data_IF_960435355839
#
_entry.id   IF_960435355839
#
_cell.length_a   1.000
_cell.length_b   1.000
_cell.length_c   1.000
_cell.angle_alpha   90.00
_cell.angle_beta   90.00
_cell.angle_gamma   90.00
#
_symmetry.space_group_name_H-M   'P 1'
#
loop_
_entity.id
_entity.type
_entity.pdbx_description
1 polymer ?
#
# COMPACT_ATOMS: atom_id res chain seq x y z
N UNK A 1 -31.05 75.28 -10.76
CA UNK A 1 -31.32 73.87 -10.31
C UNK A 1 -29.95 73.27 -10.68
N UNK A 2 -28.59 73.28 -9.10
CA UNK A 2 -27.97 72.41 -9.48
C UNK A 2 -27.79 71.47 -7.76
N UNK A 3 -28.29 70.09 -8.31
CA UNK A 3 -28.17 69.13 -7.54
C UNK A 3 -26.84 68.62 -7.40
N UNK A 4 -26.76 67.99 -6.04
CA UNK A 4 -25.94 67.57 -5.08
C UNK A 4 -26.05 65.89 -5.64
N UNK A 5 -24.46 65.15 -5.57
CA UNK A 5 -24.79 63.59 -5.78
C UNK A 5 -23.48 63.58 -5.14
N UNK A 6 -23.84 62.64 -4.17
CA UNK A 6 -22.49 61.82 -2.81
C UNK A 6 -21.65 60.81 -4.09
N UNK A 7 -20.35 60.89 -4.14
CA UNK A 7 -19.62 59.96 -4.64
C UNK A 7 -19.36 58.68 -3.56
N UNK A 8 -20.18 57.33 -4.35
CA UNK A 8 -20.05 56.22 -3.81
C UNK A 8 -19.01 55.26 -3.53
N UNK A 9 -18.32 55.07 -2.55
CA UNK A 9 -17.39 54.35 -2.34
C UNK A 9 -17.64 52.81 -2.91
N UNK A 10 -16.92 52.73 -3.72
CA UNK A 10 -17.08 50.66 -4.90
C UNK A 10 -15.73 50.30 -3.58
N UNK A 11 -16.50 49.22 -3.42
CA UNK A 11 -15.89 48.23 -2.66
C UNK A 11 -15.14 47.04 -3.28
N UNK A 12 -13.53 47.25 -3.36
CA UNK A 12 -12.73 46.87 -4.42
C UNK A 12 -13.66 44.86 -3.53
N UNK A 13 -13.67 44.02 -4.71
CA UNK A 13 -13.50 42.58 -5.28
C UNK A 13 -12.72 41.50 -5.03
N UNK A 14 -12.15 41.08 -4.18
CA UNK A 14 -10.93 40.79 -4.59
C UNK A 14 -10.67 39.08 -5.56
N UNK A 15 -9.54 39.59 -6.54
CA UNK A 15 -9.28 39.03 -7.41
C UNK A 15 -9.03 37.30 -6.76
N UNK A 16 -9.71 36.26 -8.01
CA UNK A 16 -9.33 35.71 -7.86
C UNK A 16 -7.86 34.90 -8.28
N UNK A 17 -7.28 34.17 -6.96
CA UNK A 17 -6.46 34.00 -7.81
C UNK A 17 -6.25 32.22 -8.71
N UNK A 18 -5.76 32.48 -10.16
CA UNK A 18 -5.35 31.17 -10.70
C UNK A 18 -4.55 30.30 -10.00
N UNK A 19 -4.95 28.75 -9.62
CA UNK A 19 -4.05 27.82 -9.07
C UNK A 19 -3.02 27.14 -10.04
N UNK A 20 -2.06 28.16 -10.42
CA UNK A 20 -0.98 27.30 -11.26
C UNK A 20 -0.54 25.85 -10.64
N UNK A 21 -0.51 24.96 -11.41
CA UNK A 21 -0.21 23.46 -11.42
C UNK A 21 1.16 23.68 -10.89
N UNK A 22 1.51 23.34 -10.06
CA UNK A 22 2.82 23.39 -8.77
C UNK A 22 3.98 21.81 -9.64
N UNK A 23 4.93 22.31 -10.31
CA UNK A 23 5.37 21.24 -11.09
C UNK A 23 6.39 20.86 -9.96
N UNK A 24 5.98 19.11 -10.18
CA UNK A 24 6.57 17.70 -9.39
C UNK A 24 8.03 18.27 -9.39
N UNK A 25 9.04 18.33 -8.47
CA UNK A 25 10.26 18.67 -8.32
C UNK A 25 11.41 17.45 -8.52
N UNK A 26 12.34 17.57 -9.10
CA UNK A 26 13.33 16.21 -9.51
C UNK A 26 14.08 15.45 -8.71
N UNK A 27 14.36 14.37 -8.46
CA UNK A 27 14.45 13.79 -7.24
C UNK A 27 16.18 13.86 -6.76
N UNK A 28 16.81 13.69 -5.78
CA UNK A 28 18.11 13.04 -4.80
C UNK A 28 17.50 12.97 -3.47
N UNK A 29 17.65 11.80 -2.49
CA UNK A 29 17.04 12.07 -1.60
C UNK A 29 15.86 11.92 -0.96
N UNK A 30 14.73 11.19 0.00
CA UNK A 30 13.63 10.60 -0.14
C UNK A 30 12.77 11.51 0.46
N UNK A 31 11.45 11.72 0.11
CA UNK A 31 10.73 12.88 -0.26
C UNK A 31 9.36 12.91 1.54
N UNK A 32 10.13 12.41 2.59
CA UNK A 32 9.29 12.73 3.47
C UNK A 32 9.13 14.16 4.28
N UNK A 33 9.68 14.90 3.57
CA UNK A 33 9.84 16.60 4.28
C UNK A 33 8.63 16.74 3.53
N UNK A 34 8.13 16.79 2.09
CA UNK A 34 7.95 17.23 0.97
C UNK A 34 6.51 16.52 0.43
N UNK A 35 6.08 15.62 1.29
CA UNK A 35 4.82 14.68 1.08
C UNK A 35 4.10 15.00 0.99
N UNK A 36 2.75 15.51 0.06
CA UNK A 36 1.76 15.99 0.21
C UNK A 36 0.57 15.72 1.35
N UNK A 37 -0.05 16.14 1.50
CA UNK A 37 -0.79 15.92 2.65
C UNK A 37 -1.81 14.74 2.18
N UNK A 38 -2.24 14.94 1.00
CA UNK A 38 -3.39 14.01 0.53
C UNK A 38 -2.61 13.77 -1.19
N UNK A 39 -3.24 12.35 -1.77
CA UNK A 39 -2.79 12.27 -2.73
C UNK A 39 -4.47 11.82 -3.57
N UNK A 40 -4.61 12.17 -4.40
CA UNK A 40 -5.92 10.98 -5.63
C UNK A 40 -5.47 9.91 -5.62
N UNK A 41 -6.16 9.01 -5.62
CA UNK A 41 -5.82 7.68 -6.46
C UNK A 41 -7.50 7.36 -7.18
N UNK A 42 -7.66 7.47 -7.90
CA UNK A 42 -8.97 7.62 -8.81
C UNK A 42 -10.17 8.27 -8.05
N UNK A 43 -11.07 7.80 -7.58
CA UNK A 43 -12.17 8.52 -6.59
C UNK A 43 -11.40 8.59 -5.04
N UNK A 44 -9.96 8.12 -4.75
CA UNK A 44 -10.27 8.45 -3.46
C UNK A 44 -8.77 9.17 -2.99
N UNK A 45 -8.75 9.68 -1.70
CA UNK A 45 -7.51 10.51 -1.09
C UNK A 45 -7.28 9.43 -0.43
N UNK A 46 -5.58 9.07 -0.84
CA UNK A 46 -4.84 8.61 0.83
C UNK A 46 -3.71 9.60 1.28
N UNK A 47 -3.35 9.03 2.60
CA UNK A 47 -2.28 9.83 2.91
C UNK A 47 -0.84 9.21 2.88
N UNK A 48 -0.08 9.57 1.94
CA UNK A 48 0.85 8.96 1.64
C UNK A 48 1.96 9.09 2.83
N UNK A 49 2.80 7.68 3.41
CA UNK A 49 3.78 7.68 4.08
C UNK A 49 4.71 7.62 3.47
N UNK A 50 5.04 7.18 1.70
CA UNK A 50 6.06 6.85 1.25
C UNK A 50 5.43 7.56 -0.18
N UNK A 51 6.23 8.33 -1.38
CA UNK A 51 5.86 8.39 -2.32
C UNK A 51 7.23 8.67 -3.49
N UNK A 52 6.97 7.66 -4.67
CA UNK A 52 8.35 7.77 -5.42
C UNK A 52 8.01 7.81 -6.65
N UNK A 53 8.48 8.42 -7.52
CA UNK A 53 8.78 8.65 -9.12
C UNK A 53 10.00 8.01 -9.95
N UNK A 54 9.86 6.91 -10.12
CA UNK A 54 10.85 5.52 -10.34
C UNK A 54 10.91 5.76 -11.99
N UNK A 55 11.50 6.59 -12.41
CA UNK A 55 11.57 6.70 -14.35
C UNK A 55 12.19 5.65 -15.03
N UNK A 56 12.94 4.54 -14.15
CA UNK A 56 13.67 3.26 -14.55
C UNK A 56 12.20 2.27 -14.66
N UNK A 57 11.39 2.20 -13.98
CA UNK A 57 10.11 1.64 -14.30
C UNK A 57 9.08 2.07 -14.70
N UNK A 58 9.04 3.73 -14.86
CA UNK A 58 7.70 4.46 -15.17
C UNK A 58 7.54 3.73 -17.31
N UNK A 59 6.70 3.42 -17.26
CA UNK A 59 6.96 2.86 -18.91
C UNK A 59 6.87 3.97 -19.54
N UNK A 60 7.97 3.71 -21.07
CA UNK A 60 7.92 4.25 -22.24
C UNK A 60 6.94 4.58 -23.26
N UNK A 61 6.71 5.64 -23.71
CA UNK A 61 5.97 6.44 -24.85
C UNK A 61 4.27 5.97 -24.20
N UNK A 62 3.74 6.34 -25.39
CA UNK A 62 2.10 6.86 -25.06
C UNK A 62 0.90 5.61 -24.63
N UNK A 63 0.51 5.65 -23.29
CA UNK A 63 -0.24 4.48 -23.04
C UNK A 63 -1.28 4.93 -21.68
N UNK A 64 -2.46 4.57 -21.55
CA UNK A 64 -2.94 4.17 -20.21
C UNK A 64 -2.62 4.59 -19.11
N UNK A 65 -1.10 4.42 -18.78
CA UNK A 65 -0.24 5.09 -17.95
C UNK A 65 0.08 6.44 -18.08
N UNK A 66 0.22 7.17 -19.05
CA UNK A 66 1.11 8.06 -18.83
C UNK A 66 0.85 9.48 -17.99
N UNK A 67 -0.12 9.81 -17.29
CA UNK A 67 -0.98 10.37 -16.80
C UNK A 67 -0.84 9.67 -15.15
N UNK A 68 -0.45 8.75 -15.20
CA UNK A 68 -0.11 7.96 -13.61
C UNK A 68 0.81 9.42 -12.81
N UNK A 69 1.13 9.45 -11.94
CA UNK A 69 2.09 11.05 -11.10
C UNK A 69 3.20 9.92 -10.93
N UNK A 70 2.96 8.63 -10.58
CA UNK A 70 4.04 8.15 -9.14
C UNK A 70 4.15 6.65 -9.74
N UNK A 71 5.31 6.23 -8.95
CA UNK A 71 5.56 4.42 -9.19
C UNK A 71 6.12 3.99 -8.02
N UNK A 72 5.74 4.72 -6.58
CA UNK A 72 5.39 3.77 -5.63
C UNK A 72 4.51 4.20 -4.53
N UNK A 73 4.23 4.02 -3.79
CA UNK A 73 3.14 5.31 -2.63
C UNK A 73 2.92 3.50 -1.60
N UNK A 74 3.53 4.28 -0.73
CA UNK A 74 2.98 3.50 0.78
C UNK A 74 2.17 4.37 1.28
N UNK A 75 0.99 4.06 1.92
CA UNK A 75 -0.17 4.27 3.15
C UNK A 75 -0.41 3.41 3.66
N UNK A 76 -0.86 3.89 5.37
CA UNK A 76 -1.54 2.94 6.23
C UNK A 76 -3.22 2.66 5.73
N UNK A 77 -3.50 1.77 5.88
CA UNK A 77 -4.68 1.60 5.16
C UNK A 77 -6.19 1.74 6.49
N UNK A 78 -6.61 3.10 5.94
CA UNK A 78 -7.74 3.42 7.04
C UNK A 78 -8.72 2.91 7.92
N UNK A 79 -9.47 2.01 6.75
CA UNK A 79 -10.01 0.43 7.71
C UNK A 79 -9.54 -0.31 8.33
N UNK A 80 -8.50 -0.98 7.72
CA UNK A 80 -7.76 -2.38 8.90
C UNK A 80 -6.84 -2.06 9.24
N UNK A 81 -6.11 -0.92 9.18
CA UNK A 81 -4.84 -0.33 10.00
C UNK A 81 -4.13 -1.05 9.73
N UNK A 82 -3.40 -1.86 8.20
CA UNK A 82 -2.48 -2.69 7.80
C UNK A 82 -1.92 -1.83 6.91
N UNK A 83 -0.35 -2.15 6.92
CA UNK A 83 0.54 -1.42 5.64
C UNK A 83 0.41 -1.42 4.38
N UNK A 84 0.07 -0.49 3.25
CA UNK A 84 0.03 -1.08 2.01
C UNK A 84 1.41 0.08 1.51
N UNK A 85 1.07 -0.75 0.25
CA UNK A 85 2.05 -0.59 -1.09
C UNK A 85 1.54 -0.83 -2.09
N UNK A 86 1.48 0.37 -3.45
CA UNK A 86 1.80 0.25 -4.81
C UNK A 86 2.81 0.69 -5.18
N UNK A 87 3.38 -0.56 -5.74
CA UNK A 87 4.82 -0.05 -6.52
C UNK A 87 4.37 -0.59 -7.88
N UNK A 88 5.09 0.74 -8.74
CA UNK A 88 5.99 -0.47 -10.19
C UNK A 88 6.46 -0.93 -10.29
N UNK A 89 6.78 -2.25 -11.50
CA UNK A 89 7.59 -3.54 -11.37
C UNK A 89 8.22 -2.81 -12.78
N UNK A 90 9.67 -3.82 -12.54
CA UNK A 90 10.33 -3.78 -14.45
C UNK A 90 9.70 -3.49 -15.48
N UNK A 91 8.61 -4.31 -15.39
CA UNK A 91 8.07 -4.63 -16.22
C UNK A 91 7.07 -3.28 -16.94
N UNK A 92 6.48 -2.88 -15.87
CA UNK A 92 5.65 -1.48 -16.25
C UNK A 92 4.64 -1.87 -15.48
N UNK A 93 4.10 -3.13 -14.91
CA UNK A 93 2.74 -3.27 -14.46
C UNK A 93 2.82 -2.57 -12.77
N UNK A 94 1.75 -2.51 -12.20
CA UNK A 94 1.56 -2.41 -10.82
C UNK A 94 1.92 -3.53 -10.30
N UNK A 95 2.47 -3.57 -9.24
CA UNK A 95 1.81 -4.37 -7.83
C UNK A 95 1.61 -3.99 -6.68
N UNK A 96 0.80 -4.69 -5.90
CA UNK A 96 0.13 -4.59 -4.91
C UNK A 96 0.76 -5.49 -3.66
N UNK A 97 0.68 -4.65 -2.57
CA UNK A 97 1.58 -5.18 -1.25
C UNK A 97 0.96 -5.08 -0.11
N UNK A 98 0.45 -5.98 1.11
CA UNK A 98 0.26 -5.51 2.30
C UNK A 98 0.97 -6.20 3.37
N UNK A 99 1.36 -5.57 4.43
CA UNK A 99 1.83 -6.02 5.35
C UNK A 99 1.02 -6.09 6.49
N UNK A 100 1.53 -7.27 7.13
CA UNK A 100 0.94 -8.05 8.62
C UNK A 100 2.37 -8.27 9.45
N UNK A 101 2.06 -8.41 10.89
CA UNK A 101 2.75 -8.50 11.54
C UNK A 101 3.02 -9.45 12.32
N UNK A 102 3.99 -10.25 13.29
CA UNK A 102 4.19 -11.32 13.96
C UNK A 102 2.86 -12.26 14.51
N UNK A 103 1.33 -11.28 15.11
CA UNK A 103 0.66 -11.69 15.86
C UNK A 103 -0.26 -11.98 14.77
N UNK A 104 -0.01 -12.34 13.06
CA UNK A 104 -1.02 -12.73 12.43
C UNK A 104 -0.74 -14.18 11.89
N UNK A 105 -2.18 -14.59 12.16
CA UNK A 105 -2.11 -16.10 11.27
C UNK A 105 -0.95 -16.86 10.50
N UNK A 106 -0.97 -15.81 9.61
CA UNK A 106 -0.06 -16.22 8.25
C UNK A 106 1.32 -15.33 8.64
N UNK A 107 1.69 -15.01 9.45
CA UNK A 107 3.09 -14.72 9.42
C UNK A 107 4.08 -15.65 9.26
N UNK A 108 5.25 -15.13 8.25
CA UNK A 108 5.82 -16.03 7.75
C UNK A 108 5.41 -17.20 6.60
N UNK A 109 4.37 -16.95 6.76
CA UNK A 109 4.09 -17.74 5.71
C UNK A 109 4.26 -18.00 4.28
N UNK A 110 5.02 -18.59 3.50
CA UNK A 110 5.13 -18.27 2.10
C UNK A 110 3.72 -18.19 1.16
N UNK A 111 4.09 -17.51 -0.17
CA UNK A 111 3.30 -17.67 -1.02
C UNK A 111 2.01 -18.98 -1.39
N UNK A 112 2.97 -20.13 -1.26
CA UNK A 112 2.79 -21.56 -1.91
C UNK A 112 2.12 -21.85 -0.44
N UNK A 113 2.52 -21.68 0.56
CA UNK A 113 1.93 -21.82 2.22
C UNK A 113 0.70 -21.72 2.49
N UNK A 114 0.00 -20.33 1.80
CA UNK A 114 -1.32 -20.04 2.33
C UNK A 114 -2.33 -21.22 1.53
N UNK A 115 -3.43 -21.62 2.22
CA UNK A 115 -4.46 -22.87 2.26
C UNK A 115 -5.46 -21.90 1.05
N UNK A 116 -5.60 -22.35 0.09
CA UNK A 116 -6.63 -21.96 -1.06
C UNK A 116 -8.14 -21.97 -0.07
N UNK A 117 -8.51 -22.43 0.82
CA UNK A 117 -9.75 -22.11 1.62
C UNK A 117 -9.69 -20.87 2.77
N UNK A 118 -8.44 -20.35 2.81
CA UNK A 118 -8.26 -18.66 3.28
C UNK A 118 -8.84 -17.30 2.76
N UNK A 119 -9.30 -18.16 1.52
CA UNK A 119 -9.95 -17.43 0.40
C UNK A 119 -9.72 -15.53 -0.17
N UNK A 120 -8.11 -15.53 0.41
CA UNK A 120 -7.24 -14.74 -0.20
C UNK A 120 -7.25 -14.81 -1.79
N UNK A 121 -7.52 -13.68 -2.21
CA UNK A 121 -8.01 -13.48 -3.97
C UNK A 121 -8.13 -12.43 -4.18
N UNK A 122 -6.73 -11.99 -4.28
CA UNK A 122 -6.40 -10.56 -4.35
C UNK A 122 -6.75 -11.17 -6.59
N UNK A 123 -6.23 -9.92 -7.24
CA UNK A 123 -6.27 -9.80 -8.80
C UNK A 123 -4.88 -11.24 -9.12
N UNK A 124 -5.64 -11.85 -9.47
CA UNK A 124 -5.25 -13.17 -9.92
C UNK A 124 -4.13 -13.86 -8.34
N UNK A 125 -4.51 -13.81 -7.36
CA UNK A 125 -4.07 -14.71 -5.97
C UNK A 125 -2.68 -13.94 -6.35
N UNK A 126 -2.27 -14.65 -4.66
CA UNK A 126 -1.12 -14.22 -4.13
C UNK A 126 -0.02 -14.40 -4.63
N UNK A 127 1.21 -14.09 -5.03
CA UNK A 127 2.67 -14.24 -5.98
C UNK A 127 3.37 -13.79 -4.74
N UNK A 128 3.69 -13.10 -3.94
CA UNK A 128 4.38 -12.56 -3.13
C UNK A 128 4.26 -12.81 -1.57
N UNK A 129 5.22 -13.63 -1.16
CA UNK A 129 5.21 -13.34 0.62
C UNK A 129 6.02 -13.84 0.78
N UNK A 130 6.92 -12.40 1.75
CA UNK A 130 8.31 -12.66 2.21
C UNK A 130 8.83 -11.34 3.02
N UNK A 131 9.49 -11.27 4.07
CA UNK A 131 9.95 -10.29 4.84
C UNK A 131 10.30 -8.79 4.26
N UNK A 132 10.31 -7.85 5.27
CA UNK A 132 11.10 -6.95 4.84
C UNK A 132 12.36 -6.64 3.80
N UNK A 133 12.25 -6.63 2.33
CA UNK A 133 14.14 -6.45 1.64
C UNK A 133 14.81 -5.18 2.32
N UNK A 134 15.25 -5.52 3.40
CA UNK A 134 16.50 -4.52 3.93
C UNK A 134 17.43 -4.12 3.05
N UNK A 135 18.06 -4.71 2.09
CA UNK A 135 19.33 -4.57 1.33
C UNK A 135 18.87 -3.64 -0.03
N UNK A 136 17.62 -3.13 -0.43
CA UNK A 136 17.40 -2.65 -1.72
C UNK A 136 17.49 -1.25 -1.65
N UNK A 137 17.36 -0.35 -3.04
CA UNK A 137 16.79 1.19 -2.79
C UNK A 137 15.27 1.35 -2.10
N UNK A 138 15.14 2.33 -1.51
CA UNK A 138 13.80 2.86 -0.65
C UNK A 138 12.96 3.02 -1.71
N UNK A 139 13.11 3.48 -3.06
CA UNK A 139 12.35 3.61 -3.78
C UNK A 139 11.48 2.19 -4.69
N UNK A 140 12.09 1.20 -4.24
CA UNK A 140 12.18 0.04 -5.15
C UNK A 140 11.50 -0.84 -4.26
N UNK A 141 12.47 -0.91 -2.88
CA UNK A 141 11.82 -2.15 -2.06
C UNK A 141 10.31 -2.46 -1.64
N UNK A 142 9.98 -3.09 -1.45
CA UNK A 142 8.37 -3.48 -0.34
C UNK A 142 9.03 -3.54 1.62
N UNK A 143 9.02 -2.50 1.58
CA UNK A 143 9.20 -2.12 3.08
C UNK A 143 8.80 -1.12 3.64
N UNK A 144 8.70 -0.61 5.01
CA UNK A 144 8.48 0.14 5.58
C UNK A 144 8.82 0.99 5.89
N UNK A 145 8.80 2.17 5.38
CA UNK A 145 9.70 3.62 6.13
C UNK A 145 8.91 4.03 7.25
N UNK A 146 9.18 3.70 8.11
CA UNK A 146 8.33 4.46 9.69
C UNK A 146 9.31 4.98 10.28
N UNK A 147 9.63 6.55 9.27
CA UNK A 147 9.54 7.67 9.52
C UNK A 147 8.63 8.26 10.65
N UNK A 148 8.66 7.42 11.93
CA UNK A 148 8.02 7.77 12.73
C UNK A 148 9.35 9.05 13.15
N UNK A 149 8.31 10.37 14.01
CA UNK A 149 8.99 11.21 14.22
C UNK A 149 10.21 11.92 15.30
N UNK A 150 10.27 10.31 15.81
CA UNK A 150 11.40 10.58 16.17
C UNK A 150 12.80 10.03 15.45
N UNK A 151 12.89 9.32 14.28
CA UNK A 151 14.10 9.12 14.07
C UNK A 151 14.83 10.67 13.43
N UNK A 152 13.76 11.67 12.49
CA UNK A 152 13.97 12.65 12.08
C UNK A 152 14.35 13.56 13.27
N UNK A 153 14.82 13.74 14.83
CA UNK A 153 14.78 14.45 15.95
C UNK A 153 16.19 13.77 16.50
N UNK A 154 16.80 12.48 15.95
CA UNK A 154 17.92 12.19 16.70
C UNK A 154 18.96 11.88 15.48
N UNK A 155 19.88 12.25 15.32
CA UNK A 155 21.59 12.03 14.50
C UNK A 155 22.24 11.11 14.60
N UNK A 156 21.25 9.94 15.18
CA UNK A 156 22.09 8.58 15.23
C UNK A 156 20.81 7.70 15.57
N UNK A 157 20.92 7.16 14.30
CA UNK A 157 19.87 5.81 14.46
C UNK A 157 20.33 4.55 15.70
N UNK A 158 19.47 3.95 16.23
CA UNK A 158 19.32 3.11 17.84
C UNK A 158 19.37 1.60 17.16
N UNK A 159 19.84 0.91 17.49
CA UNK A 159 19.80 -0.39 17.15
C UNK A 159 18.26 -0.86 17.75
N UNK A 160 17.56 -0.28 18.67
CA UNK A 160 16.29 -0.39 18.38
C UNK A 160 15.75 0.22 17.59
N UNK A 161 15.57 0.80 16.37
CA UNK A 161 15.17 1.63 15.40
C UNK A 161 15.45 0.57 14.51
N UNK A 162 16.41 -0.40 14.53
CA UNK A 162 16.48 -1.11 13.68
C UNK A 162 16.27 -2.94 13.86
N UNK A 163 15.17 -2.94 14.92
CA UNK A 163 14.92 -4.19 15.12
C UNK A 163 13.11 -3.88 15.61
N UNK A 164 12.25 -2.98 14.85
CA UNK A 164 11.31 -2.59 14.64
C UNK A 164 10.36 -3.45 13.69
N UNK A 165 11.24 -3.42 12.18
CA UNK A 165 10.27 -4.07 11.03
C UNK A 165 10.55 -5.54 10.83
N UNK A 166 9.44 -6.34 11.52
CA UNK A 166 9.39 -7.83 12.07
C UNK A 166 8.08 -7.70 10.66
N UNK A 167 7.87 -6.74 9.53
CA UNK A 167 6.26 -6.68 8.60
C UNK A 167 6.72 -8.09 8.07
N UNK A 168 6.09 -9.20 7.73
CA UNK A 168 5.73 -9.72 6.36
C UNK A 168 4.84 -9.00 5.39
N UNK A 169 5.34 -9.24 3.97
CA UNK A 169 4.31 -8.26 3.17
C UNK A 169 3.86 -9.71 2.22
N UNK A 170 2.49 -9.44 1.64
CA UNK A 170 1.72 -10.39 0.64
C UNK A 170 1.62 -9.25 -0.21
N UNK A 171 1.84 -9.87 -1.83
CA UNK A 171 1.70 -8.96 -2.84
C UNK A 171 1.13 -9.91 -4.30
N UNK A 172 0.97 -9.35 -5.32
CA UNK A 172 0.38 -9.91 -6.49
C UNK A 172 0.49 -8.53 -7.19
N UNK A 173 0.89 -8.80 -8.43
CA UNK A 173 1.01 -8.54 -9.83
C UNK A 173 0.06 -8.11 -10.59
N UNK A 174 -0.08 -7.09 -11.26
CA UNK A 174 -1.52 -6.80 -12.56
C UNK A 174 -0.44 -7.72 -14.00
N UNK A 175 0.07 -8.69 -13.94
CA UNK A 175 0.66 -9.76 -15.17
C UNK A 175 -0.36 -10.74 -15.63
N UNK A 176 -1.08 -11.02 -14.86
CA UNK A 176 -2.02 -12.08 -14.70
C UNK A 176 -2.62 -12.08 -16.45
N UNK A 177 -3.38 -13.50 -16.90
CA UNK A 177 -4.18 -13.84 -18.15
C UNK A 177 -5.10 -12.51 -18.24
N UNK A 178 -5.08 -11.76 -19.55
CA UNK A 178 -5.86 -10.92 -20.03
C UNK A 178 -5.49 -9.06 -19.73
N UNK A 179 -3.80 -9.33 -19.19
CA UNK A 179 -3.74 -7.99 -18.71
C UNK A 179 -2.51 -7.65 -19.37
N UNK A 180 -2.53 -6.14 -19.60
CA UNK A 180 -1.97 -5.67 -20.39
C UNK A 180 -0.24 -4.90 -19.62
N UNK A 181 0.75 -5.71 -20.46
CA UNK A 181 2.02 -5.62 -19.84
C UNK A 181 2.95 -4.32 -20.71
N UNK A 182 3.24 -3.53 -20.01
CA UNK A 182 3.72 -2.44 -20.82
C UNK A 182 5.15 -2.81 -21.43
N UNK A 183 6.07 -3.66 -20.72
CA UNK A 183 7.63 -3.66 -21.60
C UNK A 183 8.11 -5.17 -21.63
N UNK A 184 6.93 -5.87 -21.67
CA UNK A 184 6.87 -7.27 -22.30
C UNK A 184 7.45 -7.31 -23.98
N UNK A 185 8.17 -7.94 -24.44
CA UNK A 185 7.69 -8.93 -26.07
C UNK A 185 6.79 -9.78 -25.64
N UNK A 186 5.60 -9.16 -26.98
CA UNK A 186 4.53 -9.74 -26.84
C UNK A 186 4.71 -10.17 -28.30
N UNK A 187 4.08 -10.93 -28.82
CA UNK A 187 3.34 -11.43 -30.19
C UNK A 187 2.32 -10.54 -30.35
N UNK A 188 2.82 -9.95 -31.87
CA UNK A 188 1.62 -9.02 -32.09
C UNK A 188 -0.12 -9.67 -31.83
N UNK A 189 -0.22 -10.56 -31.81
CA UNK A 189 -1.53 -11.02 -31.46
C UNK A 189 -1.99 -11.40 -30.40
N UNK A 190 -1.39 -11.39 -29.05
CA UNK A 190 -1.96 -11.12 -27.73
C UNK A 190 -2.37 -9.35 -27.63
N UNK A 191 -1.92 -8.38 -28.01
CA UNK A 191 -2.28 -7.20 -28.11
C UNK A 191 -3.55 -7.28 -28.78
N UNK A 192 -3.84 -7.75 -29.62
CA UNK A 192 -5.35 -7.60 -30.32
C UNK A 192 -6.42 -8.41 -29.48
N UNK A 193 -6.27 -8.63 -28.43
CA UNK A 193 -7.08 -9.56 -27.50
C UNK A 193 -7.66 -9.40 -26.79
N UNK A 194 -7.57 -8.24 -26.75
CA UNK A 194 -8.62 -6.92 -25.95
C UNK A 194 -8.07 -7.04 -24.15
N UNK A 195 -6.43 -7.02 -24.05
CA UNK A 195 -5.55 -6.80 -22.95
C UNK A 195 -5.67 -5.88 -22.27
N UNK A 196 -6.30 -5.67 -21.42
CA UNK A 196 -6.60 -4.27 -19.89
C UNK A 196 -5.07 -3.99 -19.18
N UNK A 197 -4.66 -2.63 -19.18
CA UNK A 197 -3.57 -2.16 -18.67
C UNK A 197 -4.41 -1.98 -17.22
N UNK A 198 -3.96 -2.51 -16.00
CA UNK A 198 -4.40 -2.34 -14.56
C UNK A 198 -3.78 -1.33 -13.79
N UNK A 199 -4.36 0.13 -13.85
CA UNK A 199 -4.25 1.18 -13.22
C UNK A 199 -4.24 1.53 -12.21
N UNK A 200 -3.21 2.24 -11.40
CA UNK A 200 -3.16 2.35 -10.12
C UNK A 200 -4.53 2.60 -9.21
N UNK A 201 -5.98 3.01 -10.32
CA UNK A 201 -7.13 3.14 -9.22
C UNK A 201 -7.37 1.42 -8.56
N UNK A 202 -7.64 0.49 -10.05
CA UNK A 202 -7.74 -0.76 -9.73
C UNK A 202 -6.99 -1.42 -8.95
N UNK A 203 -5.56 -0.87 -9.01
CA UNK A 203 -4.79 -1.77 -8.15
C UNK A 203 -4.64 -1.56 -6.57
N UNK A 204 -4.95 0.28 -6.67
CA UNK A 204 -5.38 0.16 -4.90
C UNK A 204 -6.56 -0.11 -4.44
N UNK A 205 -8.04 -0.72 -5.52
CA UNK A 205 -8.77 -1.12 -5.03
C UNK A 205 -8.50 -2.72 -4.78
N UNK A 206 -7.84 -3.44 -5.43
CA UNK A 206 -7.66 -4.61 -5.20
C UNK A 206 -6.61 -5.24 -3.48
N UNK A 207 -5.63 -3.87 -3.62
CA UNK A 207 -4.81 -3.86 -2.32
C UNK A 207 -5.68 -3.73 -1.25
N UNK A 208 -6.55 -2.89 -1.21
CA UNK A 208 -7.22 -2.13 0.17
C UNK A 208 -8.15 -3.87 0.29
N UNK A 209 -8.62 -4.35 -0.93
CA UNK A 209 -9.34 -5.60 -0.71
C UNK A 209 -8.36 -6.95 -0.15
N UNK A 210 -7.17 -7.01 -0.39
CA UNK A 210 -6.21 -7.79 0.16
C UNK A 210 -5.77 -7.39 1.71
N UNK A 211 -6.11 -5.57 1.74
CA UNK A 211 -5.72 -5.89 3.40
C UNK A 211 -7.54 -6.26 3.95
N UNK A 212 -8.16 -5.79 4.15
CA UNK A 212 -9.62 -6.63 4.46
C UNK A 212 -9.48 -7.61 4.49
N UNK A 213 -9.09 -8.61 3.66
CA UNK A 213 -8.82 -9.89 3.59
C UNK A 213 -8.49 -10.11 4.86
N UNK A 214 -7.12 -10.18 4.39
CA UNK A 214 -5.87 -10.23 5.91
C UNK A 214 -6.52 -9.74 7.18
N UNK A 215 -7.05 -8.39 7.56
CA UNK A 215 -7.38 -8.24 9.03
C UNK A 215 -8.58 -8.72 9.15
N UNK A 216 -9.41 -9.59 8.52
CA UNK A 216 -10.57 -10.74 8.83
C UNK A 216 -9.97 -11.80 9.38
N UNK A 217 -9.08 -12.57 8.83
CA UNK A 217 -8.70 -13.25 9.38
C UNK A 217 -7.61 -13.39 10.33
N UNK A 218 -7.08 -12.11 10.78
CA UNK A 218 -6.60 -11.73 12.08
C UNK A 218 -7.31 -11.45 12.98
N UNK A 219 -8.52 -10.87 12.81
CA UNK A 219 -9.71 -10.71 14.04
C UNK A 219 -10.61 -11.95 14.32
N UNK A 220 -10.72 -12.95 13.21
CA UNK A 220 -11.27 -14.42 13.27
C UNK A 220 -10.48 -15.19 14.12
N UNK A 221 -8.96 -15.03 13.76
CA UNK A 221 -8.04 -15.83 14.77
C UNK A 221 -7.99 -15.37 16.83
N UNK A 222 -7.91 -13.85 16.71
CA UNK A 222 -8.40 -13.23 17.67
C UNK A 222 -9.47 -13.66 18.84
N UNK A 223 -10.49 -13.98 18.00
CA UNK A 223 -11.73 -14.45 18.52
C UNK A 223 -11.46 -15.99 19.07
N UNK A 224 -10.82 -16.57 18.68
CA UNK A 224 -10.59 -18.24 18.19
C UNK A 224 -9.83 -18.29 19.85
N UNK A 225 -9.39 -17.56 20.82
CA UNK A 225 -8.08 -18.12 21.94
C UNK A 225 -8.71 -17.92 22.89
N UNK A 226 -9.50 -18.53 23.43
CA UNK A 226 -9.71 -19.06 24.69
C UNK A 226 -10.28 -20.50 24.70
N UNK A 227 -9.43 -21.10 25.10
CA UNK A 227 -9.44 -22.84 25.16
C UNK A 227 -9.47 -22.86 26.77
N UNK A 228 -10.96 -22.75 27.85
CA UNK A 228 -11.01 -22.88 28.99
C UNK A 228 -10.88 -24.66 29.14
N UNK A 229 -9.38 -25.37 28.77
CA UNK A 229 -9.49 -26.26 29.63
C UNK A 229 -10.00 -26.52 30.54
N UNK A 230 -10.98 -27.91 30.27
CA UNK A 230 -11.73 -28.29 31.35
C UNK A 230 -10.75 -29.13 32.78
N UNK A 231 -10.68 -28.27 33.62
CA UNK A 231 -10.24 -28.98 35.04
C UNK A 231 -10.14 -30.49 34.64
N UNK A 232 -8.88 -31.19 34.73
CA UNK A 232 -8.59 -32.67 35.17
C UNK A 232 -9.77 -33.03 36.22
N UNK A 233 -10.52 -34.33 35.79
CA UNK A 233 -11.09 -35.02 36.73
C UNK A 233 -10.47 -35.36 37.81
N UNK A 234 -10.25 -34.96 39.01
CA UNK A 234 -9.76 -35.70 40.59
C UNK A 234 -9.76 -37.10 40.15
N UNK A 235 -8.41 -37.44 40.33
CA UNK A 235 -8.09 -39.05 40.27
C UNK A 235 -8.72 -39.73 41.53
N UNK A 236 -10.25 -40.66 41.47
CA UNK A 236 -10.66 -40.59 42.52
C UNK A 236 -9.95 -42.24 42.82
N UNK A 237 -9.31 -42.30 43.88
CA UNK A 237 -8.36 -43.36 44.33
C UNK A 237 -8.82 -44.82 44.51
N UNK A 238 -8.68 -45.62 44.36
CA UNK A 238 -9.72 -47.35 44.28
C UNK A 238 -9.21 -47.27 45.63
N UNK A 239 -10.07 -47.68 46.91
CA UNK A 239 -9.35 -48.23 47.89
C UNK A 239 -9.44 -49.73 47.84
N UNK A 240 -8.17 -50.14 47.93
CA UNK A 240 -7.58 -52.11 47.99
C UNK A 240 -7.78 -52.42 49.11
N UNK A 241 -8.45 -53.87 48.86
CA UNK A 241 -9.43 -54.47 49.55
C UNK A 241 -7.48 -54.91 50.12
N UNK A 242 -7.88 -55.72 51.77
CA UNK A 242 -7.71 -56.76 51.90
C UNK A 242 -8.19 -57.01 53.67
#
# INVERSE_FOLDING_TARGET
>A
MRGIFYARKESEMPRKKNTTSRAVASARNTNLAKLPERVAIGAHEVRPEQLYVIKDRHPRGRGPWTDEPFDKIAWRDAETGLDCILLRQPSGVWGGFVAVGPGHPFYAHREDAIPAAAGLSPHGGIDYAQACSRNEDEAVRVCHAHTGHRAAQRDTPTAEDQTMDDAWWFGFLADKPGDHVPSGSKPVLASEEGEVYRSIDFMYAETTKLARQLKAIEDGSAVGTDPVLPASPLRLGKPGGR
#
